data_IF_983556990909
#
_entry.id   IF_983556990909
#
_cell.length_a   1.000
_cell.length_b   1.000
_cell.length_c   1.000
_cell.angle_alpha   90.00
_cell.angle_beta   90.00
_cell.angle_gamma   90.00
#
_symmetry.space_group_name_H-M   'P 1'
#
loop_
_entity.id
_entity.type
_entity.pdbx_description
1 polymer ?
#
# COMPACT_ATOMS: atom_id res chain seq x y z
N UNK A 1 21.89 -24.90 -31.32
CA UNK A 1 22.21 -23.11 -31.05
C UNK A 1 21.68 -22.47 -30.18
N UNK A 2 21.05 -22.99 -29.39
CA UNK A 2 19.94 -21.99 -28.85
C UNK A 2 20.25 -20.35 -28.24
N UNK A 3 19.64 -19.42 -28.85
CA UNK A 3 19.58 -18.11 -28.34
C UNK A 3 18.92 -18.12 -27.05
N UNK A 4 19.70 -17.88 -26.07
CA UNK A 4 19.53 -17.56 -24.80
C UNK A 4 19.07 -16.42 -25.23
N UNK A 5 17.51 -16.03 -25.34
CA UNK A 5 16.65 -14.22 -25.46
C UNK A 5 16.14 -14.44 -23.64
N UNK A 6 17.06 -13.64 -23.47
CA UNK A 6 17.38 -13.14 -22.38
C UNK A 6 16.33 -11.88 -22.22
N UNK A 7 15.04 -12.26 -21.47
CA UNK A 7 13.86 -11.14 -21.14
C UNK A 7 14.17 -10.56 -20.11
N UNK A 8 15.11 -9.96 -19.54
CA UNK A 8 15.26 -9.56 -18.18
C UNK A 8 14.26 -8.26 -18.06
N UNK A 9 12.89 -8.55 -17.63
CA UNK A 9 11.98 -7.89 -17.23
C UNK A 9 12.65 -6.17 -16.95
N UNK A 10 13.23 -5.29 -17.24
CA UNK A 10 13.36 -3.75 -16.66
C UNK A 10 12.08 -3.03 -16.54
N UNK A 11 12.17 -2.79 -15.31
CA UNK A 11 11.14 -1.39 -14.75
C UNK A 11 11.71 -0.51 -14.71
N UNK A 12 11.77 0.84 -15.33
CA UNK A 12 12.31 2.25 -14.63
C UNK A 12 11.35 3.10 -14.43
N UNK A 13 11.63 3.31 -12.61
CA UNK A 13 11.04 3.95 -11.84
C UNK A 13 11.74 5.36 -11.54
N UNK A 14 10.80 6.41 -10.83
CA UNK A 14 11.56 7.80 -11.03
C UNK A 14 11.56 8.49 -11.86
N UNK A 15 12.47 10.00 -11.34
CA UNK A 15 12.92 11.14 -12.43
C UNK A 15 13.90 11.03 -12.32
N UNK A 16 15.24 10.81 -13.19
CA UNK A 16 16.51 10.82 -12.58
C UNK A 16 17.00 12.79 -12.39
N UNK A 17 17.57 12.78 -11.26
CA UNK A 17 17.55 13.85 -10.74
C UNK A 17 16.58 14.48 -9.98
N UNK A 18 15.80 13.93 -10.08
CA UNK A 18 14.28 14.06 -8.66
C UNK A 18 14.37 13.45 -7.49
N UNK A 19 14.88 13.42 -6.52
CA UNK A 19 15.10 13.00 -5.38
C UNK A 19 13.44 12.61 -4.74
N UNK A 20 12.37 13.57 -4.70
CA UNK A 20 10.85 12.91 -4.18
C UNK A 20 10.40 11.85 -5.18
N UNK A 21 10.78 12.11 -6.38
CA UNK A 21 9.95 11.35 -7.25
C UNK A 21 10.92 9.42 -7.00
N UNK A 22 12.03 9.78 -6.89
CA UNK A 22 12.48 8.49 -6.77
C UNK A 22 12.09 8.02 -5.30
N UNK A 23 12.37 8.81 -4.38
CA UNK A 23 11.33 8.43 -3.13
C UNK A 23 10.01 7.41 -3.12
N UNK A 24 9.01 8.61 -3.58
CA UNK A 24 7.90 8.00 -4.10
C UNK A 24 7.97 6.40 -4.43
N UNK A 25 8.75 6.56 -5.75
CA UNK A 25 8.84 5.20 -6.85
C UNK A 25 8.91 4.09 -5.73
N UNK A 26 10.30 4.49 -4.98
CA UNK A 26 10.30 3.34 -4.14
C UNK A 26 9.90 2.62 -2.95
N UNK A 27 8.87 3.68 -2.53
CA UNK A 27 8.22 3.34 -1.29
C UNK A 27 6.65 2.54 -2.45
N UNK A 28 6.25 2.45 -2.94
CA UNK A 28 5.21 2.75 -4.17
C UNK A 28 5.99 0.90 -4.45
N UNK A 29 6.83 0.62 -4.83
CA UNK A 29 7.47 -0.77 -5.11
C UNK A 29 7.38 -1.65 -4.09
N UNK A 30 7.99 -1.21 -3.00
CA UNK A 30 7.84 -1.79 -1.79
C UNK A 30 7.13 -2.21 -1.37
N UNK A 31 5.75 -1.37 -1.27
CA UNK A 31 4.34 -1.30 -0.98
C UNK A 31 3.63 -2.46 -1.56
N UNK A 32 3.95 -2.63 -2.96
CA UNK A 32 2.91 -3.64 -4.16
C UNK A 32 3.79 -4.58 -4.31
N UNK A 33 5.13 -5.33 -4.09
CA UNK A 33 5.77 -6.29 -4.36
C UNK A 33 5.94 -7.14 -3.10
N UNK A 34 6.04 -8.32 -2.67
CA UNK A 34 6.03 -9.37 -1.69
C UNK A 34 7.15 -9.45 -1.70
N UNK A 35 8.34 -9.54 -2.94
CA UNK A 35 9.46 -10.44 -2.76
C UNK A 35 10.75 -9.72 -3.03
N UNK A 36 10.56 -8.66 -2.55
CA UNK A 36 12.25 -7.72 -2.75
C UNK A 36 13.06 -7.96 -1.77
N UNK A 37 14.40 -8.65 -2.32
CA UNK A 37 14.74 -9.66 -1.47
C UNK A 37 16.70 -8.77 -1.09
N UNK A 38 16.77 -8.22 -2.65
CA UNK A 38 18.17 -7.97 -2.62
C UNK A 38 18.18 -6.53 -3.64
N UNK A 39 18.84 -5.58 -3.17
CA UNK A 39 19.08 -4.25 -4.32
C UNK A 39 20.35 -4.01 -3.95
N UNK A 40 20.94 -3.39 -5.26
CA UNK A 40 22.30 -2.77 -5.90
C UNK A 40 22.17 -0.93 -5.65
N UNK A 41 22.69 -0.53 -4.84
CA UNK A 41 23.21 0.80 -5.06
C UNK A 41 24.54 1.45 -6.08
N UNK A 42 24.00 1.96 -7.51
CA UNK A 42 24.87 2.00 -8.43
C UNK A 42 25.27 3.31 -7.99
N UNK A 43 26.41 3.49 -8.04
CA UNK A 43 27.57 4.81 -7.39
C UNK A 43 28.59 5.45 -8.74
N UNK A 44 27.98 6.38 -9.69
CA UNK A 44 28.73 6.96 -10.17
C UNK A 44 29.25 8.32 -9.28
N UNK A 45 30.79 8.60 -9.28
CA UNK A 45 31.44 9.52 -8.88
C UNK A 45 30.18 9.93 -7.51
N UNK A 46 29.57 11.19 -7.58
CA UNK A 46 28.11 11.61 -6.18
C UNK A 46 26.93 11.42 -6.95
N UNK A 47 26.65 10.67 -7.84
CA UNK A 47 25.31 10.04 -8.12
C UNK A 47 24.94 9.03 -7.92
N UNK A 48 23.57 8.29 -7.19
CA UNK A 48 23.41 7.57 -7.22
C UNK A 48 21.89 6.57 -7.91
N UNK A 49 22.05 5.79 -8.26
CA UNK A 49 20.77 5.33 -8.76
C UNK A 49 20.25 3.73 -7.91
N UNK A 50 19.10 2.68 -7.80
CA UNK A 50 19.11 1.36 -7.28
C UNK A 50 18.67 0.88 -8.43
N UNK A 51 18.71 -0.54 -8.30
CA UNK A 51 18.43 -1.55 -8.87
C UNK A 51 18.10 -3.03 -7.82
N UNK A 52 16.64 -3.35 -7.47
CA UNK A 52 16.24 -4.54 -7.33
C UNK A 52 16.06 -5.49 -7.61
N UNK A 53 16.01 -6.84 -7.35
CA UNK A 53 15.60 -7.84 -7.77
C UNK A 53 14.44 -8.27 -6.83
N UNK A 54 13.53 -9.27 -7.79
CA UNK A 54 12.58 -10.11 -7.18
C UNK A 54 12.88 -11.25 -7.35
N UNK A 55 12.57 -12.21 -6.75
CA UNK A 55 12.43 -13.95 -6.48
C UNK A 55 12.12 -14.53 -8.28
N UNK A 56 11.53 -13.55 -8.97
CA UNK A 56 11.32 -14.17 -10.13
C UNK A 56 12.40 -13.38 -10.94
N UNK A 57 13.58 -13.11 -11.24
CA UNK A 57 14.34 -12.43 -11.60
C UNK A 57 13.92 -11.32 -12.63
N UNK A 58 13.11 -10.53 -12.33
CA UNK A 58 12.40 -9.59 -12.72
C UNK A 58 13.20 -7.92 -11.97
N UNK A 59 13.78 -7.33 -12.24
CA UNK A 59 14.46 -5.71 -12.26
C UNK A 59 13.71 -4.67 -12.19
N UNK A 60 13.75 -4.13 -11.17
CA UNK A 60 12.90 -2.92 -10.63
C UNK A 60 14.74 -1.96 -10.48
N UNK A 61 14.74 -0.83 -11.48
CA UNK A 61 15.71 0.35 -11.52
C UNK A 61 14.78 1.38 -10.82
N UNK A 62 15.39 1.91 -9.99
CA UNK A 62 14.92 3.52 -9.10
C UNK A 62 16.37 4.44 -10.27
N UNK A 63 15.89 5.39 -11.07
CA UNK A 63 16.35 6.21 -11.61
C UNK A 63 17.69 7.04 -10.60
N UNK A 64 18.68 7.19 -11.21
CA UNK A 64 19.60 8.36 -10.67
C UNK A 64 19.00 9.92 -9.65
N UNK A 65 18.51 9.30 -8.71
CA UNK A 65 17.29 10.82 -8.40
C UNK A 65 18.39 11.35 -7.24
N UNK A 66 19.30 10.43 -6.86
CA UNK A 66 20.27 10.51 -5.12
C UNK A 66 21.64 11.18 -5.89
N UNK A 67 21.71 11.59 -4.27
CA UNK A 67 23.67 11.62 -4.44
C UNK A 67 24.07 11.76 -2.98
N UNK A 68 25.69 12.08 -3.08
CA UNK A 68 26.41 12.36 -2.16
C UNK A 68 27.37 13.41 -1.98
N UNK A 69 28.43 13.50 -1.15
CA UNK A 69 29.31 13.97 -0.93
C UNK A 69 29.45 15.86 0.02
N UNK A 70 27.73 15.81 0.17
CA UNK A 70 27.31 17.51 0.31
C UNK A 70 26.08 17.17 1.35
N UNK A 71 25.75 18.27 2.32
CA UNK A 71 24.11 18.33 2.73
C UNK A 71 22.93 19.30 1.98
N UNK A 72 21.73 18.71 1.37
CA UNK A 72 20.80 18.51 0.90
C UNK A 72 20.12 17.89 0.75
N UNK A 73 18.89 17.90 -0.03
CA UNK A 73 18.30 16.65 -0.41
C UNK A 73 18.27 15.26 -0.69
N UNK A 74 19.01 15.50 -2.22
CA UNK A 74 19.86 14.50 -2.75
C UNK A 74 20.69 12.98 -1.39
N UNK A 75 21.63 13.95 -0.85
CA UNK A 75 22.31 12.79 -0.25
C UNK A 75 21.24 12.40 1.04
N UNK A 76 20.35 13.15 2.11
CA UNK A 76 19.34 13.24 2.59
C UNK A 76 17.82 12.08 1.97
N UNK A 77 17.97 12.41 1.00
CA UNK A 77 17.33 11.50 0.48
C UNK A 77 17.69 9.67 0.05
N UNK A 78 18.62 9.83 -0.14
CA UNK A 78 19.96 8.78 -0.20
C UNK A 78 19.51 7.83 1.31
N UNK A 79 19.91 8.74 2.01
CA UNK A 79 19.99 8.31 3.70
C UNK A 79 18.90 7.35 3.76
N UNK A 80 17.44 8.16 3.40
CA UNK A 80 16.16 7.81 3.90
C UNK A 80 15.90 6.56 2.58
N UNK A 81 16.06 6.65 1.95
CA UNK A 81 16.35 5.05 0.72
C UNK A 81 16.76 4.22 1.61
N UNK A 82 18.19 4.16 2.11
CA UNK A 82 18.88 3.20 2.60
C UNK A 82 18.38 2.55 3.81
N UNK A 83 17.47 3.37 4.29
CA UNK A 83 17.23 2.91 5.98
C UNK A 83 15.79 2.55 5.48
N UNK A 84 14.57 3.03 4.49
CA UNK A 84 14.05 1.96 4.14
C UNK A 84 14.02 0.82 3.58
N UNK A 85 14.83 0.54 2.76
CA UNK A 85 15.59 -1.00 2.53
C UNK A 85 16.13 -1.79 3.29
N UNK A 86 16.75 -0.97 4.52
CA UNK A 86 17.04 -1.70 5.81
C UNK A 86 16.19 -2.00 6.96
N UNK A 87 15.09 -1.50 6.85
CA UNK A 87 14.23 -1.21 7.64
C UNK A 87 12.88 -2.57 7.32
N UNK A 88 12.72 -2.83 6.04
CA UNK A 88 11.84 -3.80 4.82
C UNK A 88 13.04 -5.15 5.23
N UNK A 89 14.12 -5.39 5.54
CA UNK A 89 15.31 -6.22 5.71
C UNK A 89 15.97 -6.81 4.31
N UNK A 90 15.41 -6.08 3.45
CA UNK A 90 16.44 -5.67 2.16
C UNK A 90 17.83 -5.49 1.82
N UNK A 91 18.54 -7.05 1.63
CA UNK A 91 20.03 -6.55 1.39
C UNK A 91 20.15 -5.96 0.36
N UNK A 92 21.21 -4.43 1.10
CA UNK A 92 21.62 -3.97 0.34
C UNK A 92 23.67 -4.03 0.11
N UNK A 93 23.71 -3.79 -0.66
CA UNK A 93 25.01 -3.70 -1.72
C UNK A 93 25.56 -2.54 -2.19
N UNK A 94 26.58 -1.94 -2.52
CA UNK A 94 27.04 -0.65 -3.37
C UNK A 94 27.81 -1.02 -4.71
N UNK A 95 28.33 -0.83 -5.80
CA UNK A 95 29.20 -1.09 -6.75
C UNK A 95 29.23 0.43 -7.35
N UNK A 96 30.26 0.05 -7.98
CA UNK A 96 30.99 1.70 -8.84
C UNK A 96 30.62 1.22 -10.56
N UNK A 97 29.52 2.03 -10.82
CA UNK A 97 29.38 2.15 -12.58
C UNK A 97 30.02 3.39 -13.01
N UNK A 98 30.36 3.16 -14.61
CA UNK A 98 30.62 4.24 -15.12
C UNK A 98 29.47 5.24 -15.31
N UNK A 99 29.75 6.39 -16.18
CA UNK A 99 28.95 7.57 -15.74
C UNK A 99 27.80 6.91 -17.27
N UNK A 100 28.40 6.45 -18.17
CA UNK A 100 28.02 5.70 -19.22
C UNK A 100 26.50 5.00 -19.13
N UNK A 101 26.71 3.94 -18.13
CA UNK A 101 25.86 2.91 -17.86
C UNK A 101 25.15 3.59 -16.99
N UNK A 102 25.12 4.52 -16.21
CA UNK A 102 24.04 5.24 -15.14
C UNK A 102 22.88 5.95 -16.45
N UNK A 103 23.85 6.88 -17.18
CA UNK A 103 23.75 7.82 -18.88
C UNK A 103 22.05 6.50 -19.08
N UNK A 104 22.73 5.55 -19.60
CA UNK A 104 21.64 3.91 -20.26
C UNK A 104 20.73 4.18 -18.97
N UNK A 105 21.31 3.78 -17.85
CA UNK A 105 19.63 3.03 -17.11
C UNK A 105 18.68 4.73 -16.79
N UNK A 106 18.79 5.91 -16.97
CA UNK A 106 18.65 6.64 -16.82
C UNK A 106 17.44 7.34 -17.83
N UNK A 107 18.36 7.09 -19.40
CA UNK A 107 17.33 7.00 -20.40
C UNK A 107 16.35 5.36 -20.75
N UNK A 108 15.83 4.95 -19.92
CA UNK A 108 15.54 3.58 -20.00
C UNK A 108 16.37 2.40 -21.01
N UNK A 109 17.34 2.55 -20.99
CA UNK A 109 17.90 1.54 -22.10
C UNK A 109 18.93 0.60 -21.91
N UNK A 110 18.87 0.09 -20.88
CA UNK A 110 19.88 -0.47 -20.43
C UNK A 110 19.74 -2.17 -21.19
N UNK A 111 20.74 -3.19 -21.60
CA UNK A 111 20.60 -3.95 -21.98
C UNK A 111 20.69 -5.22 -21.41
N UNK A 112 19.80 -6.86 -21.02
CA UNK A 112 20.29 -8.22 -20.65
C UNK A 112 21.76 -7.56 -20.48
N UNK A 113 22.70 -7.97 -21.26
CA UNK A 113 23.91 -7.44 -21.11
C UNK A 113 24.89 -6.19 -20.23
N UNK A 114 24.15 -5.61 -20.35
CA UNK A 114 24.51 -4.63 -19.11
C UNK A 114 24.25 -4.58 -17.50
N UNK A 115 22.64 -5.82 -17.56
CA UNK A 115 22.04 -6.10 -16.38
C UNK A 115 22.83 -6.85 -15.74
N UNK A 116 23.57 -8.09 -16.81
CA UNK A 116 24.57 -9.12 -16.13
C UNK A 116 25.61 -8.46 -16.28
N UNK A 117 26.08 -7.60 -16.23
CA UNK A 117 27.49 -6.49 -16.08
C UNK A 117 27.69 -5.80 -14.28
N UNK A 118 26.69 -5.64 -14.30
CA UNK A 118 26.42 -4.76 -13.19
C UNK A 118 26.06 -5.52 -11.97
N UNK A 119 25.39 -6.98 -12.66
CA UNK A 119 25.60 -7.75 -11.19
C UNK A 119 27.01 -9.29 -11.17
N UNK A 120 27.69 -8.28 -12.11
CA UNK A 120 28.91 -9.00 -11.88
C UNK A 120 30.53 -8.12 -11.01
N UNK A 121 29.80 -6.94 -10.99
CA UNK A 121 31.16 -6.17 -11.04
C UNK A 121 31.28 -6.48 -8.94
N UNK A 122 32.69 -6.11 -8.48
CA UNK A 122 33.06 -6.59 -7.19
C UNK A 122 32.26 -5.48 -6.30
N UNK A 123 31.76 -5.34 -5.24
CA UNK A 123 31.07 -5.08 -4.54
C UNK A 123 31.89 -4.15 -3.54
N UNK A 124 31.75 -2.95 -3.55
CA UNK A 124 32.56 -1.61 -2.42
C UNK A 124 32.54 -2.37 -0.95
N UNK A 125 33.94 -2.85 -0.52
CA UNK A 125 34.06 -2.81 0.56
C UNK A 125 35.28 -1.95 1.48
N UNK A 126 35.51 -1.84 2.65
CA UNK A 126 34.07 -2.31 3.39
C UNK A 126 33.30 -1.74 2.95
N UNK A 127 31.63 -1.94 3.14
CA UNK A 127 30.05 -1.57 2.91
C UNK A 127 30.01 -0.27 4.29
N UNK A 128 30.11 1.00 3.01
CA UNK A 128 29.90 2.38 3.60
C UNK A 128 28.84 2.85 3.97
N UNK A 129 27.81 1.65 3.71
CA UNK A 129 26.50 2.71 3.91
C UNK A 129 25.69 3.35 4.76
N UNK A 130 26.75 2.59 6.15
CA UNK A 130 26.15 3.42 7.24
C UNK A 130 26.46 4.98 6.72
N UNK A 131 27.57 5.24 6.56
CA UNK A 131 28.49 6.56 6.24
C UNK A 131 27.38 7.56 5.56
N UNK A 132 26.94 7.30 4.77
CA UNK A 132 25.59 7.65 3.60
C UNK A 132 24.47 8.34 4.81
N UNK A 133 23.79 7.36 5.74
CA UNK A 133 22.93 7.27 6.93
C UNK A 133 23.21 8.32 7.74
N UNK A 134 24.61 8.05 8.47
CA UNK A 134 25.12 9.00 9.71
C UNK A 134 24.35 10.61 9.78
N UNK A 135 24.96 11.20 9.00
CA UNK A 135 24.93 12.68 9.26
C UNK A 135 23.82 13.14 8.78
N UNK A 136 22.23 12.20 8.59
CA UNK A 136 20.74 12.16 8.59
C UNK A 136 20.10 11.16 9.49
N UNK A 137 20.65 10.79 10.77
CA UNK A 137 20.17 9.85 11.56
C UNK A 137 18.87 10.37 11.69
N UNK A 138 18.80 11.79 12.21
CA UNK A 138 17.60 12.63 12.59
C UNK A 138 15.98 12.51 11.79
N UNK A 139 16.59 12.78 10.65
CA UNK A 139 15.79 13.13 9.40
C UNK A 139 15.12 12.12 9.26
N UNK A 140 16.00 10.83 9.22
CA UNK A 140 15.75 9.44 8.84
C UNK A 140 14.63 9.19 9.93
N UNK A 141 15.10 9.26 11.14
CA UNK A 141 14.06 8.85 12.05
C UNK A 141 13.00 9.78 12.16
N UNK A 142 12.33 11.11 11.58
CA UNK A 142 11.17 11.37 11.28
C UNK A 142 10.42 11.16 10.43
N UNK A 143 11.12 10.68 9.22
CA UNK A 143 10.58 10.21 8.03
C UNK A 143 10.67 9.10 7.80
N UNK A 144 11.22 8.07 8.76
CA UNK A 144 10.14 6.95 9.11
C UNK A 144 9.26 6.44 9.52
N UNK A 145 9.16 7.17 10.80
CA UNK A 145 8.14 7.47 11.80
C UNK A 145 6.96 8.06 10.97
N UNK A 146 7.24 9.07 9.64
CA UNK A 146 6.19 9.45 8.74
C UNK A 146 5.24 8.49 7.95
N UNK A 147 4.91 8.19 7.29
CA UNK A 147 3.75 7.30 6.46
C UNK A 147 4.26 8.31 4.47
N UNK A 148 4.13 9.20 5.10
CA UNK A 148 3.89 10.32 3.90
C UNK A 148 4.15 9.71 2.41
N UNK A 149 5.71 8.52 2.39
CA UNK A 149 5.83 7.74 1.07
C UNK A 149 4.93 6.80 0.83
N UNK A 150 4.18 6.50 1.39
CA UNK A 150 3.32 5.73 1.25
C UNK A 150 2.19 5.70 1.01
N UNK A 151 2.09 4.95 -0.88
CA UNK A 151 0.54 5.68 -1.21
C UNK A 151 -0.20 5.30 -0.50
N UNK A 152 -1.43 6.13 -0.41
CA UNK A 152 -2.78 6.11 -0.02
C UNK A 152 -3.78 4.97 -0.85
N UNK A 153 -3.79 3.87 -0.77
CA UNK A 153 -4.42 3.16 -2.54
C UNK A 153 -5.92 2.26 -1.48
N UNK A 154 -6.47 1.82 -2.48
CA UNK A 154 -7.77 0.72 -1.41
C UNK A 154 -7.36 -0.37 -2.18
N UNK A 155 -6.79 -1.45 -1.45
CA UNK A 155 -6.85 -2.84 -1.83
C UNK A 155 -7.94 -3.28 -2.58
N UNK A 156 -7.81 -3.32 -4.04
CA UNK A 156 -9.17 -3.36 -4.58
C UNK A 156 -9.67 -5.06 -5.01
N UNK A 157 -8.41 -6.12 -4.14
CA UNK A 157 -8.78 -7.43 -4.37
C UNK A 157 -9.37 -7.97 -3.24
N UNK A 158 -9.24 -6.92 -2.05
CA UNK A 158 -10.48 -7.81 -1.18
C UNK A 158 -12.18 -7.05 -0.53
N UNK A 159 -12.23 -5.92 -1.74
CA UNK A 159 -13.42 -4.71 -1.63
C UNK A 159 -15.23 -5.87 -2.26
N UNK A 160 -15.60 -6.34 -1.67
CA UNK A 160 -16.77 -6.31 -1.97
C UNK A 160 -17.47 -6.24 -3.04
N UNK A 161 -17.50 -6.72 -4.34
CA UNK A 161 -18.29 -6.66 -5.49
C UNK A 161 -19.58 -5.62 -5.89
N UNK A 162 -20.29 -5.42 -4.49
CA UNK A 162 -21.43 -4.50 -4.82
C UNK A 162 -21.26 -3.32 -4.17
N UNK A 163 -20.03 -2.77 -3.89
CA UNK A 163 -19.56 -1.27 -3.58
C UNK A 163 -18.10 -1.40 -4.42
N UNK A 164 -17.80 -1.99 -5.35
CA UNK A 164 -16.62 -1.75 -6.54
C UNK A 164 -16.72 0.20 -7.14
N UNK A 165 -17.81 -0.15 -7.71
CA UNK A 165 -17.94 0.78 -8.07
C UNK A 165 -18.17 2.29 -7.24
N UNK A 166 -18.09 2.03 -6.04
CA UNK A 166 -18.07 3.30 -5.14
C UNK A 166 -16.56 2.94 -4.84
N UNK A 167 -15.60 2.31 -4.43
CA UNK A 167 -14.19 2.12 -4.40
C UNK A 167 -13.66 3.03 -5.30
N UNK A 168 -14.07 2.63 -7.04
CA UNK A 168 -13.92 3.54 -7.95
C UNK A 168 -14.08 5.38 -7.63
N UNK A 169 -14.93 5.17 -7.29
CA UNK A 169 -15.23 7.06 -7.19
C UNK A 169 -14.59 7.57 -5.95
N UNK A 170 -14.71 6.58 -5.27
CA UNK A 170 -14.00 7.50 -4.05
C UNK A 170 -12.78 7.90 -3.95
N UNK A 171 -11.64 7.50 -5.02
CA UNK A 171 -10.61 8.41 -5.16
C UNK A 171 -11.00 9.93 -5.44
N UNK A 172 -12.12 10.32 -5.92
CA UNK A 172 -12.22 11.57 -6.43
C UNK A 172 -13.22 12.34 -5.70
N UNK A 173 -14.50 11.33 -4.88
CA UNK A 173 -14.94 12.10 -3.78
C UNK A 173 -15.59 11.01 -3.26
N UNK A 174 -14.92 11.10 -2.24
CA UNK A 174 -14.78 10.26 -0.81
C UNK A 174 -15.81 9.95 0.04
N UNK A 175 -16.46 11.24 0.38
CA UNK A 175 -17.71 11.37 1.30
C UNK A 175 -18.74 11.23 0.90
N UNK A 176 -18.75 11.48 -0.60
CA UNK A 176 -19.92 10.52 -1.39
C UNK A 176 -20.07 9.13 -1.72
N UNK A 177 -18.83 8.35 -1.75
CA UNK A 177 -18.68 6.97 -1.93
C UNK A 177 -18.99 6.54 -0.39
N UNK A 178 -18.82 7.13 0.68
CA UNK A 178 -19.08 6.59 2.31
C UNK A 178 -20.73 6.63 2.25
N UNK A 179 -20.84 8.17 2.20
CA UNK A 179 -22.11 7.72 2.25
C UNK A 179 -23.47 7.16 1.43
N UNK A 180 -22.88 6.99 0.49
CA UNK A 180 -23.96 5.73 -0.76
C UNK A 180 -23.28 4.28 -0.22
N UNK A 181 -22.17 3.83 0.28
CA UNK A 181 -22.34 2.76 0.37
C UNK A 181 -23.01 2.10 2.26
N UNK A 182 -23.11 3.66 2.78
CA UNK A 182 -23.78 3.16 3.99
C UNK A 182 -25.38 2.80 3.68
N UNK A 183 -26.17 3.75 2.90
CA UNK A 183 -27.19 3.84 2.33
C UNK A 183 -27.66 2.16 1.44
N UNK A 184 -26.71 2.30 0.40
CA UNK A 184 -27.08 0.69 -0.13
C UNK A 184 -26.79 -0.25 0.58
N UNK A 185 -25.60 -0.58 2.08
CA UNK A 185 -26.01 -1.86 2.93
C UNK A 185 -27.49 -1.82 3.55
N UNK A 186 -27.94 -0.45 4.28
CA UNK A 186 -29.18 -0.52 4.79
C UNK A 186 -29.86 -0.78 3.82
N UNK A 187 -30.07 -0.49 2.78
CA UNK A 187 -30.94 -1.24 1.30
C UNK A 187 -31.48 -2.63 1.10
N UNK A 188 -30.54 -3.19 1.22
CA UNK A 188 -29.80 -4.67 1.08
C UNK A 188 -30.13 -5.13 2.48
N UNK A 189 -29.90 -4.83 3.88
CA UNK A 189 -30.63 -5.69 4.85
C UNK A 189 -32.16 -5.43 4.68
N UNK A 190 -32.57 -4.27 3.89
CA UNK A 190 -33.83 -3.75 4.09
C UNK A 190 -34.62 -5.08 3.35
N UNK A 191 -34.54 -5.22 2.12
CA UNK A 191 -34.54 -6.18 0.66
C UNK A 191 -34.51 -7.33 1.18
N UNK A 192 -33.20 -8.03 2.07
CA UNK A 192 -33.12 -9.54 2.20
C UNK A 192 -34.03 -9.93 3.32
N UNK A 193 -34.44 -9.06 4.49
CA UNK A 193 -35.17 -9.15 5.53
C UNK A 193 -36.75 -9.07 5.66
N UNK A 194 -37.05 -8.01 4.43
CA UNK A 194 -38.75 -7.29 3.97
C UNK A 194 -38.72 -6.28 5.92
N UNK A 195 -38.06 -5.76 6.43
CA UNK A 195 -37.98 -4.82 7.89
C UNK A 195 -37.90 -3.64 7.08
N UNK A 196 -38.72 -2.57 7.30
CA UNK A 196 -39.48 -1.06 6.77
C UNK A 196 -38.52 -0.19 7.92
N UNK A 197 -37.84 -0.71 8.89
CA UNK A 197 -37.23 0.42 9.81
C UNK A 197 -36.12 0.75 9.23
N UNK A 198 -35.23 1.72 10.18
CA UNK A 198 -34.16 2.33 9.42
C UNK A 198 -32.57 2.24 10.18
N UNK A 199 -31.67 2.44 9.79
CA UNK A 199 -30.68 2.52 10.86
C UNK A 199 -29.90 1.31 12.13
N UNK A 200 -29.73 1.69 13.02
CA UNK A 200 -29.35 0.79 14.00
C UNK A 200 -30.76 0.48 14.24
N UNK A 201 -31.76 0.65 14.33
CA UNK A 201 -33.31 0.01 14.86
C UNK A 201 -33.58 -0.84 13.77
N UNK A 202 -33.06 -1.05 12.25
CA UNK A 202 -32.66 -2.28 11.36
C UNK A 202 -31.94 -3.73 11.75
N UNK A 203 -30.85 -2.72 11.82
CA UNK A 203 -29.81 -3.90 12.39
C UNK A 203 -30.22 -4.55 14.13
N UNK A 204 -30.80 -3.72 14.72
CA UNK A 204 -31.34 -4.16 16.24
C UNK A 204 -32.10 -5.55 15.91
N UNK A 205 -33.53 -5.20 15.13
CA UNK A 205 -34.20 -6.35 15.46
C UNK A 205 -33.56 -7.40 13.29
N UNK A 206 -32.70 -7.21 12.78
CA UNK A 206 -32.30 -8.27 11.84
C UNK A 206 -31.51 -9.22 12.75
N UNK A 207 -30.63 -8.82 13.64
CA UNK A 207 -29.55 -9.64 14.54
C UNK A 207 -29.01 -9.89 15.54
N UNK A 208 -30.79 -9.11 16.43
CA UNK A 208 -30.29 -9.10 18.38
C UNK A 208 -31.99 -9.37 18.36
N UNK A 209 -31.79 -9.86 19.62
CA UNK A 209 -32.89 -10.53 20.05
C UNK A 209 -33.64 -12.17 19.95
N UNK A 210 -35.04 -12.25 20.41
CA UNK A 210 -35.34 -13.62 20.38
C UNK A 210 -35.87 -13.65 18.80
N UNK A 211 -36.01 -12.48 18.70
CA UNK A 211 -36.93 -12.50 16.96
C UNK A 211 -36.06 -12.33 15.84
N UNK A 212 -34.48 -12.21 16.32
CA UNK A 212 -33.29 -12.30 14.75
C UNK A 212 -34.15 -12.90 13.93
N UNK A 213 -33.62 -12.32 12.50
CA UNK A 213 -33.76 -13.19 11.30
C UNK A 213 -32.44 -13.40 10.80
N UNK A 214 -31.78 -12.86 11.26
CA UNK A 214 -30.29 -13.60 10.58
C UNK A 214 -29.07 -13.99 11.44
N UNK A 215 -28.59 -14.64 11.38
CA UNK A 215 -27.22 -14.57 12.20
C UNK A 215 -26.17 -15.01 11.11
N UNK A 216 -24.89 -15.87 12.02
CA UNK A 216 -23.84 -16.19 11.03
C UNK A 216 -23.52 -17.45 11.97
N UNK A 217 -23.06 -18.34 11.12
CA UNK A 217 -22.45 -20.08 11.06
C UNK A 217 -21.00 -19.78 11.91
N UNK A 218 -21.37 -19.90 13.31
CA UNK A 218 -19.76 -19.56 13.82
C UNK A 218 -20.38 -21.08 15.39
N UNK A 219 -19.21 -21.58 15.70
CA UNK A 219 -19.40 -22.10 16.65
C UNK A 219 -19.63 -22.04 17.91
N UNK A 220 -19.53 -20.47 18.41
CA UNK A 220 -19.88 -19.74 19.54
C UNK A 220 -20.52 -18.79 19.79
N UNK A 221 -21.29 -18.54 20.40
CA UNK A 221 -22.59 -17.71 20.70
C UNK A 221 -22.11 -16.54 21.20
N UNK A 222 -20.69 -16.08 21.73
CA UNK A 222 -20.02 -14.88 21.89
C UNK A 222 -19.08 -14.86 20.90
N UNK A 223 -19.05 -15.39 19.64
CA UNK A 223 -18.39 -14.60 18.75
C UNK A 223 -20.06 -14.19 17.96
N UNK A 224 -20.83 -14.65 17.71
CA UNK A 224 -21.81 -14.01 17.13
C UNK A 224 -22.04 -12.77 17.92
N UNK A 225 -22.33 -12.64 19.40
CA UNK A 225 -22.62 -11.38 19.82
C UNK A 225 -21.61 -10.48 19.64
N UNK A 226 -20.31 -10.80 19.14
CA UNK A 226 -19.05 -9.81 18.94
C UNK A 226 -19.18 -9.71 17.09
N UNK A 227 -19.66 -9.90 16.36
CA UNK A 227 -19.83 -10.21 15.15
C UNK A 227 -21.01 -8.92 14.97
N UNK A 228 -22.32 -9.04 16.06
CA UNK A 228 -23.31 -7.91 16.20
C UNK A 228 -22.52 -7.00 16.45
N UNK A 229 -22.10 -6.59 17.80
CA UNK A 229 -21.68 -5.42 18.37
C UNK A 229 -20.82 -5.08 17.38
N UNK A 230 -19.77 -5.54 16.59
CA UNK A 230 -19.04 -4.88 15.65
C UNK A 230 -19.34 -4.35 14.17
N UNK A 231 -20.70 -4.97 13.66
CA UNK A 231 -21.66 -4.36 12.57
C UNK A 231 -22.30 -2.92 13.09
N UNK A 232 -23.26 -3.27 14.11
CA UNK A 232 -24.06 -2.02 14.81
C UNK A 232 -23.07 -1.05 15.60
N UNK A 233 -21.86 -1.09 16.02
CA UNK A 233 -21.42 -0.02 16.89
C UNK A 233 -20.47 0.77 15.40
N UNK A 234 -19.94 0.19 14.44
CA UNK A 234 -19.41 0.56 13.20
C UNK A 234 -20.19 1.15 12.28
N UNK A 235 -21.33 0.45 11.74
CA UNK A 235 -22.24 1.43 11.44
C UNK A 235 -23.04 2.70 11.98
N UNK A 236 -22.87 2.77 13.51
CA UNK A 236 -23.35 3.66 14.57
C UNK A 236 -22.18 5.09 14.37
N UNK A 237 -20.79 4.15 14.62
CA UNK A 237 -19.96 5.65 14.99
C UNK A 237 -19.82 6.23 13.69
N UNK A 238 -19.60 5.55 12.25
CA UNK A 238 -19.26 6.52 11.32
C UNK A 238 -20.55 7.15 10.53
N UNK A 239 -21.73 6.52 10.34
CA UNK A 239 -22.79 7.02 9.71
C UNK A 239 -23.31 7.99 10.13
N UNK A 240 -23.77 7.88 11.81
CA UNK A 240 -24.42 9.21 12.33
C UNK A 240 -23.62 10.41 12.60
N UNK A 241 -22.27 10.49 12.12
CA UNK A 241 -21.42 11.64 11.85
C UNK A 241 -21.44 11.92 10.68
N UNK A 242 -21.50 11.32 9.71
CA UNK A 242 -21.67 11.64 8.32
C UNK A 242 -23.00 12.31 8.32
N UNK A 243 -24.09 11.84 8.82
CA UNK A 243 -25.70 12.17 9.04
C UNK A 243 -25.88 13.44 9.31
N UNK A 244 -24.89 14.02 10.22
CA UNK A 244 -25.50 15.23 10.76
C UNK A 244 -24.40 16.44 11.22
N UNK A 245 -23.00 15.96 10.25
CA UNK A 245 -22.01 17.18 10.80
C UNK A 245 -21.44 17.31 9.57
N UNK A 246 -20.69 18.17 8.50
CA UNK A 246 -19.80 18.58 7.53
C UNK A 246 -18.28 18.42 8.21
N UNK A 247 -17.80 17.29 7.98
CA UNK A 247 -16.69 17.21 8.99
C UNK A 247 -15.51 17.22 7.94
N UNK A 248 -14.51 18.50 8.05
CA UNK A 248 -13.21 18.04 7.59
C UNK A 248 -12.24 17.00 8.13
N UNK A 249 -12.85 15.88 7.74
CA UNK A 249 -12.79 14.82 7.97
C UNK A 249 -10.78 14.26 6.82
N UNK A 250 -10.11 14.29 7.95
CA UNK A 250 -8.48 13.44 7.18
C UNK A 250 -8.68 12.71 6.11
N UNK A 251 -8.79 12.61 5.25
CA UNK A 251 -8.39 11.57 3.86
C UNK A 251 -8.22 9.94 4.52
N UNK A 252 -6.73 10.22 5.43
CA UNK A 252 -6.55 8.65 6.18
C UNK A 252 -7.73 8.46 6.91
N UNK A 253 -8.88 8.90 7.80
CA UNK A 253 -9.91 8.28 7.89
C UNK A 253 -10.84 7.79 7.15
N UNK A 254 -10.75 8.69 6.25
CA UNK A 254 -12.07 8.33 4.88
C UNK A 254 -11.53 6.83 4.78
N UNK A 255 -9.98 6.54 4.21
CA UNK A 255 -9.91 5.00 3.81
C UNK A 255 -9.96 3.93 4.72
N UNK A 256 -9.91 4.50 5.99
CA UNK A 256 -9.82 3.26 7.18
C UNK A 256 -11.63 3.20 7.49
N UNK A 257 -12.53 3.99 7.06
CA UNK A 257 -13.70 4.08 7.10
C UNK A 257 -13.85 3.34 5.98
N UNK A 258 -13.47 3.46 4.64
CA UNK A 258 -13.36 2.69 3.44
C UNK A 258 -14.06 1.33 3.56
N UNK A 259 -12.64 0.69 4.33
CA UNK A 259 -12.75 -0.26 4.64
C UNK A 259 -13.20 -1.38 5.82
N UNK A 260 -13.93 -0.41 6.81
CA UNK A 260 -14.44 -0.39 7.71
C UNK A 260 -15.94 -1.33 7.22
N UNK A 261 -16.54 -0.31 6.18
CA UNK A 261 -17.60 -0.27 5.97
C UNK A 261 -17.67 -1.81 4.54
N UNK A 262 -16.57 -1.69 4.17
CA UNK A 262 -16.19 -2.85 3.33
C UNK A 262 -16.65 -4.77 4.03
N UNK A 263 -16.07 -4.61 5.33
CA UNK A 263 -16.13 -5.51 6.03
C UNK A 263 -17.46 -5.69 6.55
N UNK A 264 -18.55 -4.65 6.76
CA UNK A 264 -20.04 -4.42 6.89
C UNK A 264 -20.48 -5.36 5.77
N UNK A 265 -20.22 -5.03 4.41
CA UNK A 265 -20.69 -5.65 3.32
C UNK A 265 -20.25 -7.42 3.25
N UNK A 266 -18.98 -7.80 3.61
CA UNK A 266 -18.99 -9.00 3.70
C UNK A 266 -19.43 -9.84 4.95
N UNK A 267 -19.60 -9.41 6.19
CA UNK A 267 -19.87 -9.70 7.22
C UNK A 267 -21.90 -9.89 7.02
N UNK A 268 -22.56 -9.14 6.04
CA UNK A 268 -23.99 -9.45 5.49
C UNK A 268 -24.00 -10.28 4.75
N UNK A 269 -22.91 -10.65 3.58
CA UNK A 269 -23.13 -11.58 2.85
C UNK A 269 -22.82 -13.15 4.07
N UNK A 270 -22.04 -12.70 4.57
CA UNK A 270 -21.92 -14.35 5.41
C UNK A 270 -23.07 -14.43 6.57
N UNK A 271 -23.61 -13.62 6.68
CA UNK A 271 -24.81 -13.58 7.61
C UNK A 271 -25.98 -14.96 6.69
N UNK A 272 -26.52 -15.61 7.61
CA UNK A 272 -27.34 -17.00 7.73
C UNK A 272 -29.05 -16.54 7.66
N UNK A 273 -29.95 -16.85 7.25
CA UNK A 273 -31.33 -16.63 7.89
C UNK A 273 -31.50 -17.90 8.96
N UNK A 274 -31.73 -17.28 10.01
CA UNK A 274 -32.44 -18.30 10.95
C UNK A 274 -33.64 -19.32 10.89
N UNK A 275 -33.25 -20.59 10.61
CA UNK A 275 -34.56 -21.37 10.09
C UNK A 275 -35.41 -21.30 11.65
N UNK A 276 -37.23 -20.93 11.07
CA UNK A 276 -37.17 -21.55 12.34
C UNK A 276 -37.57 -22.88 12.77
N UNK A 277 -36.98 -23.46 13.90
CA UNK A 277 -37.77 -25.12 14.11
C UNK A 277 -39.19 -25.20 14.22
#
# INVERSE_FOLDING_TARGET
MFKTENYSHVDYLGEAGITQTCLFSLHNLIQTHADLSYALLLTSEQSHAFILKDSSENYYVIRAGFTSGYFGEGPKGLAIALSLLKRHQIETEEILVSTKLLNKLNSSSLSDQDIDFIFQQEIIRPIRLHDYIYPFENEVTQTTKSKCYYPLELPYSIIDDRIFDLALLFKQDPDSALTKAYKRLEDIVRTRTGIREHSTKLFAQVFQGENAILTWDVPDSAEIKGRINLFTGAYMAFRNARAHREKDENLIHQYREFLLINELYLLEAEAITIESK
#
